data_IF_900085490452
#
_entry.id   IF_900085490452
#
_cell.length_a   1.000
_cell.length_b   1.000
_cell.length_c   1.000
_cell.angle_alpha   90.00
_cell.angle_beta   90.00
_cell.angle_gamma   90.00
#
_symmetry.space_group_name_H-M   'P 1'
#
loop_
_entity.id
_entity.type
_entity.pdbx_description
1 polymer ?
#
# COMPACT_ATOMS: atom_id res chain seq x y z
N UNK A 1 33.15 -40.42 15.53
CA UNK A 1 34.65 -39.05 15.85
C UNK A 1 34.54 -38.08 14.22
N UNK A 2 33.61 -37.12 14.60
CA UNK A 2 34.11 -36.43 13.29
C UNK A 2 35.47 -35.60 12.83
N UNK A 3 36.11 -36.05 12.31
CA UNK A 3 37.37 -35.36 11.73
C UNK A 3 37.50 -33.99 11.96
N UNK A 4 38.88 -33.50 12.60
CA UNK A 4 39.07 -31.67 12.62
C UNK A 4 39.12 -31.10 11.39
N UNK A 5 39.34 -31.87 9.88
CA UNK A 5 39.69 -31.35 8.79
C UNK A 5 37.80 -31.14 8.35
N UNK A 6 37.30 -32.04 8.66
CA UNK A 6 35.49 -31.96 8.16
C UNK A 6 35.34 -30.65 9.12
N UNK A 7 35.36 -30.14 10.18
CA UNK A 7 34.58 -29.10 10.60
C UNK A 7 35.12 -27.84 10.26
N UNK A 8 36.84 -27.92 10.20
CA UNK A 8 37.24 -26.96 9.22
C UNK A 8 36.77 -26.20 7.94
N UNK A 9 36.85 -27.86 7.01
CA UNK A 9 36.06 -27.40 5.85
C UNK A 9 34.70 -26.97 5.54
N UNK A 10 33.93 -27.15 6.85
CA UNK A 10 32.36 -26.89 6.66
C UNK A 10 32.40 -25.35 7.53
N UNK A 11 33.42 -24.81 8.33
CA UNK A 11 33.63 -23.59 8.39
C UNK A 11 34.29 -22.39 7.81
N UNK A 12 34.93 -23.02 6.84
CA UNK A 12 35.07 -22.26 5.24
C UNK A 12 33.85 -22.04 4.90
N UNK A 13 33.59 -23.35 4.23
CA UNK A 13 32.12 -23.44 3.57
C UNK A 13 31.07 -22.05 3.46
N UNK A 14 30.59 -21.87 4.83
CA UNK A 14 29.61 -21.32 5.75
C UNK A 14 30.54 -19.50 5.50
N UNK A 15 31.66 -19.56 5.83
CA UNK A 15 32.44 -18.36 5.76
C UNK A 15 32.24 -17.49 4.86
N UNK A 16 32.18 -18.65 3.30
CA UNK A 16 32.54 -18.12 2.19
C UNK A 16 31.02 -17.37 1.73
N UNK A 17 29.88 -18.32 1.92
CA UNK A 17 28.51 -18.13 1.74
C UNK A 17 27.98 -17.32 2.32
N UNK A 18 28.35 -16.80 3.42
CA UNK A 18 28.08 -15.22 4.25
C UNK A 18 28.92 -14.55 3.68
N UNK A 19 29.96 -14.08 3.14
CA UNK A 19 30.71 -12.96 2.65
C UNK A 19 29.97 -13.05 1.46
N UNK A 20 29.69 -14.33 0.40
CA UNK A 20 29.01 -14.04 -0.70
C UNK A 20 27.53 -13.62 -0.51
N UNK A 21 26.71 -13.64 0.14
CA UNK A 21 25.17 -13.02 0.86
C UNK A 21 25.49 -11.88 1.14
N UNK A 22 26.20 -10.85 1.62
CA UNK A 22 27.23 -9.56 1.90
C UNK A 22 27.24 -8.36 0.94
N UNK A 23 27.41 -9.72 -0.04
CA UNK A 23 28.03 -8.59 -1.36
C UNK A 23 26.27 -8.36 -2.20
N UNK A 24 25.72 -8.58 -1.13
CA UNK A 24 24.29 -7.65 -2.48
C UNK A 24 24.78 -5.64 -1.88
N UNK A 25 24.87 -5.32 -3.06
CA UNK A 25 25.34 -4.01 -3.06
C UNK A 25 24.26 -3.01 -2.62
N UNK A 26 23.89 -2.53 -1.40
CA UNK A 26 23.31 -2.26 -0.72
C UNK A 26 23.07 -0.62 -0.06
N UNK A 27 24.52 -0.69 -0.20
CA UNK A 27 25.19 0.69 0.60
C UNK A 27 25.08 1.89 -0.01
N UNK A 28 26.00 1.66 -1.46
CA UNK A 28 26.06 2.91 -2.43
C UNK A 28 24.46 3.29 -3.23
N UNK A 29 23.81 2.47 -2.98
CA UNK A 29 22.13 2.84 -3.94
C UNK A 29 21.64 3.39 -2.65
N UNK A 30 21.50 3.05 -1.62
CA UNK A 30 20.73 3.59 -0.12
C UNK A 30 21.26 5.11 0.14
N UNK A 31 22.40 5.19 0.01
CA UNK A 31 23.12 6.46 0.79
C UNK A 31 22.49 7.70 -0.33
N UNK A 32 22.63 7.28 -1.86
CA UNK A 32 22.41 8.22 -2.47
C UNK A 32 21.14 8.40 -2.65
N UNK A 33 20.47 7.66 -2.80
CA UNK A 33 18.31 7.72 -2.53
C UNK A 33 18.44 8.52 -0.92
N UNK A 34 19.02 8.41 0.05
CA UNK A 34 18.97 9.31 1.01
C UNK A 34 19.31 10.55 1.00
N UNK A 35 20.52 10.98 0.55
CA UNK A 35 21.03 12.03 0.25
C UNK A 35 20.15 13.07 -1.30
N UNK A 36 19.62 12.43 -1.72
CA UNK A 36 18.60 12.94 -2.68
C UNK A 36 17.26 13.62 -2.33
N UNK A 37 16.71 12.72 -1.27
CA UNK A 37 15.92 13.13 -0.60
C UNK A 37 15.75 14.06 0.77
N UNK A 38 17.29 14.37 1.12
CA UNK A 38 17.65 15.34 1.91
C UNK A 38 17.34 16.91 1.07
N UNK A 39 18.38 16.14 0.27
CA UNK A 39 18.27 17.64 -0.87
C UNK A 39 17.45 18.62 -1.91
N UNK A 40 15.58 17.51 -1.21
CA UNK A 40 14.64 18.14 -2.61
C UNK A 40 15.17 18.10 -3.78
N UNK A 41 16.21 17.41 -4.17
CA UNK A 41 16.36 17.85 -5.75
C UNK A 41 15.70 16.12 -6.63
N UNK A 42 14.30 15.76 -6.03
CA UNK A 42 13.87 14.48 -7.03
C UNK A 42 13.43 15.78 -7.82
N UNK A 43 13.80 15.69 -9.30
CA UNK A 43 13.45 16.00 -10.77
C UNK A 43 12.09 15.48 -10.37
N UNK A 44 10.92 16.44 -11.04
CA UNK A 44 9.66 16.21 -10.58
C UNK A 44 8.82 15.54 -11.96
N UNK A 45 9.76 14.03 -12.09
CA UNK A 45 8.88 13.30 -13.19
C UNK A 45 7.67 12.19 -11.71
N UNK A 46 7.15 13.06 -11.46
CA UNK A 46 6.54 12.29 -9.80
C UNK A 46 5.07 11.65 -11.00
N UNK A 47 5.25 10.73 -11.38
CA UNK A 47 3.67 9.72 -11.40
C UNK A 47 2.62 10.59 -10.44
N UNK A 48 1.30 10.74 -11.62
CA UNK A 48 0.34 11.50 -10.20
C UNK A 48 0.09 11.06 -9.36
N UNK A 49 -0.09 12.07 -8.02
CA UNK A 49 0.25 11.18 -6.59
C UNK A 49 -1.29 11.12 -6.72
N UNK A 50 -1.92 9.89 -6.28
CA UNK A 50 -3.37 8.90 -6.03
C UNK A 50 -3.71 10.12 -4.91
N UNK A 51 -4.95 11.10 -5.07
CA UNK A 51 -5.12 11.63 -4.30
C UNK A 51 -6.69 10.68 -3.94
N UNK A 52 -7.24 11.20 -2.66
CA UNK A 52 -8.46 10.69 -2.35
C UNK A 52 -9.47 10.87 -3.52
N UNK A 53 -9.88 12.31 -4.03
CA UNK A 53 -11.15 12.30 -4.89
C UNK A 53 -10.50 11.61 -6.53
N UNK A 54 -9.45 11.38 -6.70
CA UNK A 54 -8.68 10.39 -7.38
C UNK A 54 -9.46 8.69 -7.82
N UNK A 55 -9.54 8.58 -6.23
CA UNK A 55 -9.88 6.78 -5.37
C UNK A 55 -11.44 6.91 -5.68
N UNK A 56 -11.97 8.09 -5.10
CA UNK A 56 -13.29 8.57 -5.21
C UNK A 56 -13.85 8.46 -7.09
N UNK A 57 -13.10 9.44 -7.73
CA UNK A 57 -13.41 9.22 -9.29
C UNK A 57 -13.42 7.48 -9.37
N UNK A 58 -12.61 6.73 -9.33
CA UNK A 58 -12.18 5.32 -10.04
C UNK A 58 -13.65 4.46 -9.06
N UNK A 59 -13.77 4.83 -7.89
CA UNK A 59 -14.74 3.85 -7.36
C UNK A 59 -15.86 3.89 -7.99
N UNK A 60 -16.20 5.12 -8.59
CA UNK A 60 -17.61 5.09 -9.54
C UNK A 60 -17.15 4.89 -10.50
N UNK A 61 -16.70 5.00 -11.50
CA UNK A 61 -16.03 4.49 -13.12
C UNK A 61 -16.12 3.28 -13.01
N UNK A 62 -15.67 2.35 -11.72
CA UNK A 62 -15.64 1.45 -11.84
C UNK A 62 -16.87 0.18 -11.33
N UNK A 63 -17.86 1.15 -11.14
CA UNK A 63 -18.86 0.39 -10.30
C UNK A 63 -18.66 0.12 -9.41
N UNK A 64 -18.10 0.15 -8.40
CA UNK A 64 -17.93 -0.18 -7.19
C UNK A 64 -18.58 0.60 -6.18
N UNK A 65 -18.57 1.78 -6.57
CA UNK A 65 -19.23 2.63 -5.46
C UNK A 65 -19.45 4.15 -5.85
N UNK A 66 -20.57 4.33 -5.62
CA UNK A 66 -20.96 5.70 -5.88
C UNK A 66 -21.39 6.46 -4.61
N UNK A 67 -20.12 7.20 -4.45
CA UNK A 67 -20.56 8.45 -3.60
C UNK A 67 -21.59 9.25 -2.98
N UNK A 68 -22.42 9.76 -4.49
CA UNK A 68 -22.84 10.63 -4.90
C UNK A 68 -24.39 10.27 -4.88
N UNK A 69 -24.40 8.55 -4.61
CA UNK A 69 -25.81 8.27 -4.98
C UNK A 69 -26.78 8.96 -4.12
N UNK A 70 -28.43 9.58 -4.35
CA UNK A 70 -29.23 10.01 -3.74
C UNK A 70 -30.11 8.63 -2.52
N UNK A 71 -29.42 7.68 -2.67
CA UNK A 71 -30.39 6.53 -2.14
C UNK A 71 -29.75 6.40 -0.61
N UNK A 72 -28.23 6.89 -0.20
CA UNK A 72 -27.70 7.10 0.89
C UNK A 72 -28.38 7.76 1.44
N UNK A 73 -28.73 7.71 2.97
CA UNK A 73 -29.28 8.16 4.04
C UNK A 73 -28.44 9.02 4.67
N UNK A 74 -28.42 9.97 5.35
CA UNK A 74 -27.94 10.71 5.91
C UNK A 74 -26.64 9.72 7.62
N UNK A 75 -27.43 9.08 7.65
CA UNK A 75 -26.28 8.11 8.20
C UNK A 75 -25.30 7.36 7.83
N UNK A 76 -25.62 7.20 6.87
CA UNK A 76 -24.86 6.39 5.95
C UNK A 76 -23.79 7.59 5.08
N UNK A 77 -24.14 8.33 4.68
CA UNK A 77 -23.56 9.64 4.08
C UNK A 77 -22.35 10.30 5.46
N UNK A 78 -22.84 10.03 6.43
CA UNK A 78 -21.72 10.29 7.87
C UNK A 78 -20.81 9.15 8.26
N UNK A 79 -21.30 8.03 7.79
CA UNK A 79 -20.26 6.76 8.39
C UNK A 79 -19.33 6.67 7.13
N UNK A 80 -19.64 7.17 5.47
CA UNK A 80 -19.03 7.29 4.60
C UNK A 80 -18.05 8.32 4.28
N UNK A 81 -18.39 9.18 5.03
CA UNK A 81 -17.39 10.57 5.14
C UNK A 81 -16.54 10.22 6.00
N UNK A 82 -16.60 9.70 7.55
CA UNK A 82 -15.25 8.94 8.17
C UNK A 82 -14.59 7.87 7.72
N UNK A 83 -14.89 7.20 6.77
CA UNK A 83 -14.22 5.79 6.28
C UNK A 83 -13.15 6.63 4.66
N UNK A 84 -13.63 7.69 4.09
CA UNK A 84 -12.81 8.49 3.55
C UNK A 84 -12.10 9.20 4.54
N UNK A 85 -12.47 9.97 5.43
CA UNK A 85 -11.03 10.55 6.18
C UNK A 85 -10.19 9.36 6.33
N UNK A 86 -10.58 8.42 6.97
CA UNK A 86 -9.40 6.98 6.96
C UNK A 86 -8.47 7.07 5.86
N UNK A 87 -8.81 6.37 4.63
CA UNK A 87 -8.78 6.43 3.33
C UNK A 87 -7.26 7.37 3.33
N UNK A 88 -8.00 8.95 3.26
CA UNK A 88 -7.08 9.97 3.05
C UNK A 88 -6.02 9.57 3.88
N UNK A 89 -5.84 9.77 5.10
CA UNK A 89 -4.82 9.51 6.17
C UNK A 89 -3.99 8.39 5.60
N UNK A 90 -4.36 7.16 5.51
CA UNK A 90 -3.81 5.84 4.70
C UNK A 90 -3.01 6.37 3.24
N UNK A 91 -3.65 6.96 2.49
CA UNK A 91 -3.07 7.42 0.82
C UNK A 91 -2.19 8.33 1.03
N UNK A 92 -2.16 9.23 1.74
CA UNK A 92 -1.04 10.42 1.86
C UNK A 92 0.35 10.08 2.66
N UNK A 93 0.15 8.51 3.70
CA UNK A 93 1.28 7.84 4.20
C UNK A 93 1.81 7.09 2.74
N UNK A 94 0.93 6.83 1.90
CA UNK A 94 1.20 5.98 0.85
C UNK A 94 2.31 6.52 0.18
N UNK A 95 1.31 7.64 -0.63
CA UNK A 95 2.28 8.41 -0.86
C UNK A 95 3.79 8.90 -0.67
N UNK A 96 4.11 8.37 0.40
CA UNK A 96 5.66 8.76 0.61
C UNK A 96 6.26 7.45 0.28
N UNK A 97 5.94 6.37 -0.10
CA UNK A 97 6.59 5.67 -0.73
C UNK A 97 7.00 5.69 -2.42
N UNK A 98 7.58 4.43 -2.85
CA UNK A 98 8.50 5.13 -4.13
C UNK A 98 7.20 4.61 -5.02
N UNK A 99 7.53 5.21 -5.92
CA UNK A 99 6.44 5.08 -7.29
C UNK A 99 5.84 3.72 -7.66
N UNK A 100 6.89 3.09 -7.46
CA UNK A 100 6.57 1.69 -8.25
C UNK A 100 5.80 0.81 -7.42
N UNK A 101 5.12 1.79 -6.24
CA UNK A 101 4.19 0.97 -5.52
C UNK A 101 2.36 1.53 -5.17
N UNK A 102 2.82 2.91 -5.55
CA UNK A 102 1.62 3.97 -5.59
C UNK A 102 0.55 3.16 -7.53
N UNK A 103 0.39 2.07 -7.05
CA UNK A 103 -0.84 2.00 -8.48
C UNK A 103 -2.53 2.27 -7.65
N UNK A 104 -3.44 2.53 -8.75
CA UNK A 104 -4.69 2.65 -8.61
C UNK A 104 -5.29 1.25 -8.29
N UNK A 105 -5.06 0.55 -8.43
CA UNK A 105 -5.71 -0.99 -8.34
C UNK A 105 -5.27 -1.55 -6.36
N UNK A 106 -3.87 -0.71 -6.19
CA UNK A 106 -3.75 -1.36 -4.82
C UNK A 106 -4.27 -0.14 -3.93
N UNK A 107 -4.46 0.86 -4.12
CA UNK A 107 -5.24 2.03 -3.42
C UNK A 107 -6.64 1.87 -3.41
N UNK A 108 -7.30 0.85 -4.44
CA UNK A 108 -8.65 0.12 -4.96
C UNK A 108 -8.84 -0.93 -3.42
N UNK A 109 -7.60 -1.85 -3.37
CA UNK A 109 -7.64 -2.90 -2.00
C UNK A 109 -7.43 -2.17 -0.93
N UNK A 110 -6.55 -1.21 -1.20
CA UNK A 110 -6.81 -0.68 0.84
C UNK A 110 -8.14 0.37 0.77
N UNK A 111 -8.81 0.53 0.10
CA UNK A 111 -10.13 1.00 0.02
C UNK A 111 -11.30 -0.27 0.79
N UNK A 112 -10.84 -1.32 -0.02
CA UNK A 112 -11.92 -2.52 0.52
C UNK A 112 -11.39 -3.51 1.69
N UNK A 113 -9.67 -2.97 2.28
CA UNK A 113 -9.46 -3.41 3.61
C UNK A 113 -9.78 -2.59 4.58
N UNK A 114 -9.78 -1.46 4.25
CA UNK A 114 -10.48 -0.11 5.43
C UNK A 114 -11.83 -0.72 5.30
N UNK A 115 -12.99 -0.66 4.41
CA UNK A 115 -14.37 -0.96 5.26
C UNK A 115 -14.18 -2.26 5.44
N UNK A 116 -13.79 -3.10 4.88
CA UNK A 116 -13.90 -4.56 5.70
C UNK A 116 -13.02 -4.55 7.33
N UNK A 117 -12.54 -3.93 7.47
CA UNK A 117 -12.07 -3.85 8.74
C UNK A 117 -13.03 -2.63 9.72
N UNK A 118 -13.09 -1.54 9.22
CA UNK A 118 -14.52 -1.04 10.15
C UNK A 118 -15.71 -1.30 10.29
N UNK A 119 -15.98 -2.30 8.79
CA UNK A 119 -17.06 -3.48 9.51
C UNK A 119 -17.09 -3.73 10.32
N UNK A 120 -15.92 -4.86 10.79
CA UNK A 120 -15.85 -5.98 11.45
C UNK A 120 -15.50 -5.01 13.14
N UNK A 121 -15.18 -3.41 12.95
CA UNK A 121 -14.89 -2.76 14.34
C UNK A 121 -16.21 -2.50 14.65
N UNK A 122 -17.51 -2.74 13.60
CA UNK A 122 -18.86 -1.79 13.95
C UNK A 122 -18.24 -0.35 13.44
N UNK A 123 -17.75 0.41 12.90
CA UNK A 123 -17.34 1.83 13.57
C UNK A 123 -18.64 2.47 12.09
N UNK A 124 -18.96 0.93 11.03
CA UNK A 124 -19.82 1.13 9.39
C UNK A 124 -20.45 0.39 9.90
N UNK A 125 -21.57 0.77 8.99
CA UNK A 125 -22.94 -0.47 9.14
C UNK A 125 -23.04 -1.01 8.14
N UNK A 126 -23.29 -2.72 8.08
CA UNK A 126 -23.28 -3.36 7.05
C UNK A 126 -24.33 -3.21 5.70
N UNK A 127 -25.16 -1.99 6.15
CA UNK A 127 -26.30 -1.45 4.94
C UNK A 127 -25.42 -0.91 4.15
N UNK A 128 -23.94 0.21 4.71
CA UNK A 128 -23.29 1.19 3.93
C UNK A 128 -22.34 -0.03 3.42
N UNK A 129 -22.00 -1.20 3.68
CA UNK A 129 -20.76 -1.70 3.65
C UNK A 129 -21.64 -2.62 2.44
N UNK A 130 -22.58 -3.10 2.32
CA UNK A 130 -23.09 -4.02 1.23
C UNK A 130 -23.47 -3.01 -0.38
N UNK A 131 -23.48 -1.72 -0.04
CA UNK A 131 -23.35 -0.89 -1.42
C UNK A 131 -22.05 -0.72 -2.12
N UNK A 132 -21.27 -1.47 -1.51
CA UNK A 132 -19.71 -1.86 -2.00
C UNK A 132 -19.98 -3.11 -3.08
N UNK A 133 -19.46 -2.90 -4.27
CA UNK A 133 -19.27 -3.43 -5.21
C UNK A 133 -18.22 -4.15 -5.45
N UNK A 134 -17.52 -5.10 -4.52
CA UNK A 134 -16.46 -5.20 -4.83
C UNK A 134 -16.16 -6.45 -5.77
N UNK A 135 -16.59 -6.88 -6.27
CA UNK A 135 -16.30 -8.68 -7.32
C UNK A 135 -16.21 -7.84 -8.60
N UNK A 136 -16.59 -6.39 -8.91
CA UNK A 136 -15.62 -5.33 -9.94
C UNK A 136 -14.34 -4.91 -9.71
N UNK A 137 -13.86 -4.76 -8.68
CA UNK A 137 -12.52 -5.06 -8.46
C UNK A 137 -11.63 -6.21 -9.18
N UNK A 138 -12.35 -7.40 -9.42
CA UNK A 138 -11.46 -8.44 -9.70
C UNK A 138 -11.12 -8.30 -11.00
N UNK A 139 -11.96 -7.06 -12.03
CA UNK A 139 -12.05 -7.60 -13.09
C UNK A 139 -11.21 -6.15 -13.85
N UNK A 140 -10.92 -5.64 -12.52
CA UNK A 140 -9.40 -4.30 -12.81
C UNK A 140 -8.57 -5.25 -12.97
#
# INVERSE_FOLDING_TARGET
MVSTAFKVLVNVLIAVNIQHSQACPQEVHMTEIKAAYKSGEILDQSPPLITLDRIKTKLKESEIFNWEDPTLTEREKKEMNKLFDAVEIMTASRNRQPSSVQNMFSSLRLVERVVKKQLKEGQISETLASKFNWSNVRKL
#
